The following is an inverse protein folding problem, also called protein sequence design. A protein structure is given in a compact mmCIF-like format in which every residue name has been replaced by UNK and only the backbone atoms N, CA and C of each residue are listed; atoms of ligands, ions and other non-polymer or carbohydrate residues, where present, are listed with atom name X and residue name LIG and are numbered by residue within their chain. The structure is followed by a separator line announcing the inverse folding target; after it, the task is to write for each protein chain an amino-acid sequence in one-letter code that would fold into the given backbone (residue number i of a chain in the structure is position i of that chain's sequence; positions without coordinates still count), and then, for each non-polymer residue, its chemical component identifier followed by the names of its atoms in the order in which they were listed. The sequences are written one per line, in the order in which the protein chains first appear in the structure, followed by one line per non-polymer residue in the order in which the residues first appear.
data_IF_241072586865
#
_entry.id   IF_241072586865
#
_cell.length_a   1.000
_cell.length_b   1.000
_cell.length_c   1.000
_cell.angle_alpha   90.00
_cell.angle_beta   90.00
_cell.angle_gamma   90.00
#
_symmetry.space_group_name_H-M   'P 1'
#
loop_
_entity.id
_entity.type
_entity.pdbx_description
1 polymer ?
#
# COMPACT_ATOMS: atom_id res chain seq x y z
N UNK A 1 4.80 -1.15 33.95
CA UNK A 1 4.98 -0.71 32.72
C UNK A 1 4.94 -1.38 31.74
N UNK A 2 4.25 -1.00 30.35
CA UNK A 2 4.10 -1.38 29.29
C UNK A 2 5.38 -1.82 28.34
N UNK A 3 5.06 -2.58 27.70
CA UNK A 3 6.24 -3.62 26.53
C UNK A 3 5.72 -3.02 25.23
N UNK A 4 6.81 -3.40 24.36
CA UNK A 4 6.17 -3.62 23.10
C UNK A 4 5.49 -4.57 22.63
N UNK A 5 5.83 -5.61 23.69
CA UNK A 5 4.92 -7.42 23.66
C UNK A 5 3.72 -7.37 24.30
N UNK A 6 3.50 -6.41 24.92
CA UNK A 6 2.09 -6.23 25.67
C UNK A 6 1.09 -6.21 24.16
N UNK A 7 0.00 -6.87 24.62
CA UNK A 7 -1.11 -6.55 23.59
C UNK A 7 -1.85 -5.23 23.87
N UNK A 8 -2.34 -5.02 22.86
CA UNK A 8 -2.85 -3.21 22.71
C UNK A 8 -4.49 -3.55 21.78
N UNK A 9 -5.24 -3.25 22.97
CA UNK A 9 -6.57 -2.86 21.75
C UNK A 9 -6.69 -1.05 21.21
N UNK A 10 -6.74 -1.71 19.77
CA UNK A 10 -6.87 -0.21 18.89
C UNK A 10 -7.88 -0.08 18.40
N UNK A 11 -9.24 0.65 18.43
CA UNK A 11 -10.68 0.76 18.65
C UNK A 11 -11.17 -0.55 18.44
N UNK A 12 -11.64 -1.68 17.71
CA UNK A 12 -12.33 -2.87 17.99
C UNK A 12 -11.39 -3.97 17.51
N UNK A 13 -9.87 -3.26 17.48
CA UNK A 13 -8.84 -4.49 17.14
C UNK A 13 -7.94 -4.97 18.00
N UNK A 14 -8.15 -6.16 18.59
CA UNK A 14 -7.10 -6.64 19.70
C UNK A 14 -5.87 -6.84 19.25
N UNK A 15 -4.58 -5.71 18.80
CA UNK A 15 -3.28 -6.42 19.07
C UNK A 15 -2.38 -7.07 19.72
N UNK A 16 -1.85 -8.53 19.29
CA UNK A 16 -0.90 -9.38 19.93
C UNK A 16 0.62 -8.49 20.76
N UNK A 17 0.76 -7.43 20.02
CA UNK A 17 1.75 -6.67 20.28
C UNK A 17 1.76 -5.52 19.66
N UNK A 18 2.60 -4.49 20.16
CA UNK A 18 2.54 -2.84 20.00
C UNK A 18 3.82 -2.24 18.75
N UNK A 19 4.44 -3.66 17.85
CA UNK A 19 5.20 -3.62 16.67
C UNK A 19 3.79 -3.38 15.42
N UNK A 20 4.23 -1.86 15.20
CA UNK A 20 3.38 -1.68 13.75
C UNK A 20 4.39 -1.77 12.56
N UNK A 21 4.42 -2.53 11.41
CA UNK A 21 4.65 -2.25 10.16
C UNK A 21 4.11 -0.91 9.46
N UNK A 22 5.01 0.24 9.62
CA UNK A 22 4.82 1.02 8.79
C UNK A 22 4.83 1.17 7.47
N UNK A 23 3.83 1.90 6.58
CA UNK A 23 3.53 2.23 5.51
C UNK A 23 5.02 2.22 4.65
N UNK A 24 5.41 1.42 3.76
CA UNK A 24 6.85 1.38 3.20
C UNK A 24 6.24 0.94 1.53
N UNK A 25 6.50 2.15 0.55
CA UNK A 25 6.39 1.87 -1.26
C UNK A 25 7.48 1.15 -1.26
N UNK A 26 7.25 -0.38 -2.48
CA UNK A 26 8.38 -1.48 -2.21
C UNK A 26 8.56 -1.06 -4.06
N UNK A 27 7.95 -0.41 -4.89
CA UNK A 27 8.00 -0.21 -5.93
C UNK A 27 8.32 -1.58 -7.18
N UNK A 28 7.63 -2.59 -6.36
CA UNK A 28 7.79 -4.22 -6.79
C UNK A 28 6.92 -4.72 -7.79
N UNK A 29 5.52 -4.03 -8.07
CA UNK A 29 4.60 -4.35 -8.79
C UNK A 29 5.14 -4.93 -9.68
N UNK A 30 4.41 -5.25 -10.97
CA UNK A 30 4.84 -5.47 -12.43
C UNK A 30 3.70 -3.60 -13.30
N UNK A 31 4.21 -3.33 -14.23
CA UNK A 31 3.99 -1.96 -14.80
C UNK A 31 1.93 -1.93 -15.04
N UNK A 32 1.29 -2.94 -14.85
CA UNK A 32 0.00 -3.07 -14.82
C UNK A 32 -0.09 -2.94 -12.94
N UNK A 33 0.60 -3.18 -11.89
CA UNK A 33 0.48 -2.60 -10.57
C UNK A 33 -0.30 -3.68 -9.83
N UNK A 34 0.06 -4.88 -10.84
CA UNK A 34 -0.41 -6.37 -9.99
C UNK A 34 1.23 -6.61 -9.26
N UNK A 35 0.82 -7.25 -7.66
CA UNK A 35 1.41 -7.42 -7.00
C UNK A 35 2.17 -8.78 -7.35
N UNK A 36 3.46 -9.17 -7.74
CA UNK A 36 4.54 -10.59 -7.59
C UNK A 36 4.12 -11.44 -6.78
N UNK A 37 4.06 -12.66 -6.90
CA UNK A 37 4.09 -13.70 -6.11
C UNK A 37 4.96 -13.70 -4.44
N UNK A 38 6.31 -13.15 -4.87
CA UNK A 38 6.96 -12.82 -3.33
C UNK A 38 6.54 -11.68 -2.59
N UNK A 39 5.57 -11.22 -3.17
CA UNK A 39 4.99 -10.05 -2.33
C UNK A 39 4.50 -10.59 -0.75
N UNK A 40 4.21 -11.97 -1.11
CA UNK A 40 3.38 -12.54 -0.64
C UNK A 40 4.49 -13.01 1.07
N UNK A 41 5.65 -13.83 0.38
CA UNK A 41 6.38 -14.16 1.49
C UNK A 41 6.82 -12.66 2.14
N UNK A 42 6.87 -11.45 1.88
CA UNK A 42 7.24 -10.12 2.34
C UNK A 42 6.29 -9.69 3.34
N UNK A 43 4.96 -10.16 2.99
CA UNK A 43 4.24 -9.44 4.55
C UNK A 43 3.74 -10.76 5.56
N UNK A 44 3.86 -12.16 4.79
CA UNK A 44 4.02 -12.82 5.63
C UNK A 44 4.93 -13.03 6.85
N UNK A 45 5.92 -13.01 6.46
CA UNK A 45 7.42 -13.00 7.30
C UNK A 45 7.08 -12.17 8.35
N UNK A 46 6.33 -10.78 8.53
CA UNK A 46 5.97 -9.94 9.16
C UNK A 46 4.56 -10.02 9.84
N UNK A 47 4.05 -11.17 9.34
CA UNK A 47 3.02 -11.64 10.35
C UNK A 47 3.02 -11.23 11.77
N UNK A 48 4.16 -11.39 12.62
CA UNK A 48 4.15 -11.37 14.29
C UNK A 48 4.23 -10.47 14.92
N UNK A 49 4.47 -9.09 13.69
CA UNK A 49 3.71 -7.71 13.96
C UNK A 49 2.63 -7.33 14.50
N UNK A 50 2.12 -6.57 15.46
CA UNK A 50 0.52 -6.47 15.96
C UNK A 50 -0.23 -6.26 15.07
N UNK A 51 0.57 -5.44 13.54
CA UNK A 51 -0.29 -4.61 12.66
C UNK A 51 0.90 -4.55 11.50
N UNK A 52 -0.02 -4.90 10.58
CA UNK A 52 0.97 -4.44 9.20
C UNK A 52 -0.09 -3.53 8.35
N UNK A 53 0.94 -2.57 8.13
CA UNK A 53 -0.05 -1.42 7.07
C UNK A 53 0.85 -1.50 5.58
N UNK A 54 -0.23 -1.82 4.09
CA UNK A 54 0.82 -1.84 3.27
C UNK A 54 1.38 -0.57 2.96
N UNK A 55 2.15 -1.10 1.24
CA UNK A 55 2.75 0.33 0.59
C UNK A 55 1.66 0.99 0.26
N UNK A 56 1.62 2.10 -0.03
CA UNK A 56 0.99 2.79 -0.72
C UNK A 56 -0.35 2.08 -1.93
N UNK A 57 -1.15 1.83 -1.99
CA UNK A 57 -1.86 1.12 -3.00
C UNK A 57 -2.53 1.93 -3.82
N UNK A 58 -2.58 2.33 -4.95
CA UNK A 58 -3.22 3.43 -6.16
C UNK A 58 -5.02 2.78 -6.26
N UNK A 59 -5.90 3.64 -5.81
CA UNK A 59 -7.10 3.34 -5.80
C UNK A 59 -8.01 3.44 -7.40
N UNK A 60 -7.06 4.19 -8.60
CA UNK A 60 -7.41 4.29 -10.01
C UNK A 60 -6.08 4.46 -10.37
N UNK A 61 -6.23 4.09 -11.91
CA UNK A 61 -5.40 4.58 -13.31
C UNK A 61 -4.85 5.93 -12.82
N UNK A 62 -5.55 7.35 -12.60
CA UNK A 62 -5.10 8.05 -11.83
C UNK A 62 -4.15 8.84 -11.02
N UNK A 63 -4.41 7.64 -10.14
CA UNK A 63 -3.73 7.80 -8.53
C UNK A 63 -2.32 7.27 -8.76
N UNK A 64 -1.41 6.59 -10.05
CA UNK A 64 -0.55 6.00 -9.99
C UNK A 64 0.13 7.76 -9.82
N UNK A 65 2.14 7.70 -9.25
CA UNK A 65 2.59 8.81 -9.65
C UNK A 65 3.95 8.30 -9.19
N UNK A 66 4.20 6.71 -8.97
CA UNK A 66 5.47 6.41 -8.91
C UNK A 66 5.14 5.21 -9.39
N UNK A 67 6.81 4.63 -10.08
CA UNK A 67 7.03 3.76 -10.98
C UNK A 67 7.00 2.19 -10.06
N UNK A 68 6.08 1.29 -10.53
CA UNK A 68 5.96 -0.35 -9.99
C UNK A 68 5.63 -0.32 -8.88
N UNK A 69 4.47 0.76 -8.57
CA UNK A 69 3.83 1.00 -7.09
C UNK A 69 1.86 -0.16 -7.80
N UNK A 70 1.57 -0.42 -6.70
CA UNK A 70 0.31 -1.55 -7.12
C UNK A 70 -0.86 -0.74 -6.89
N UNK A 71 -1.61 -1.65 -7.38
CA UNK A 71 -3.12 -1.08 -7.45
C UNK A 71 -4.36 -1.91 -6.94
N UNK A 72 -5.43 -0.98 -6.93
CA UNK A 72 -6.58 -2.34 -6.01
C UNK A 72 -7.94 -2.15 -7.36
N UNK A 73 -7.86 -1.90 -8.25
CA UNK A 73 -8.93 -1.40 -9.09
C UNK A 73 -9.03 -2.10 -10.34
N UNK A 74 -8.26 -3.07 -10.42
CA UNK A 74 -8.78 -4.07 -11.31
C UNK A 74 -8.44 -5.32 -10.28
N UNK A 75 -9.44 -6.51 -11.70
CA UNK A 75 -9.67 -7.94 -10.71
C UNK A 75 -8.23 -8.80 -10.56
N UNK A 76 -7.50 -8.46 -11.16
CA UNK A 76 -6.23 -9.10 -11.13
C UNK A 76 -5.10 -8.37 -9.94
N UNK A 77 -5.16 -6.72 -9.77
CA UNK A 77 -4.76 -6.49 -8.61
C UNK A 77 -4.90 -7.04 -7.30
N UNK A 78 -6.73 -6.73 -7.29
CA UNK A 78 -7.17 -7.20 -6.10
C UNK A 78 -7.14 -8.93 -5.74
N UNK A 79 -6.84 -9.89 -6.92
CA UNK A 79 -6.50 -10.91 -6.74
C UNK A 79 -5.50 -11.06 -5.95
N UNK A 80 -3.92 -10.53 -6.54
CA UNK A 80 -2.87 -10.35 -6.13
C UNK A 80 -2.37 -10.11 -4.83
N UNK A 81 -3.63 -9.06 -4.13
CA UNK A 81 -3.23 -8.68 -3.19
C UNK A 81 -4.59 -10.15 -1.55
N UNK A 82 -5.32 -9.94 -2.42
CA UNK A 82 -5.66 -11.15 -1.40
C UNK A 82 -4.87 -12.34 -0.96
N UNK A 83 -3.93 -13.05 -2.24
CA UNK A 83 -2.93 -13.84 -1.47
C UNK A 83 -1.87 -13.39 -0.57
N UNK A 84 -1.96 -12.15 -0.38
CA UNK A 84 -1.28 -11.24 1.01
C UNK A 84 -1.75 -11.21 1.85
N UNK A 85 -3.39 -11.18 1.93
CA UNK A 85 -4.10 -10.77 2.92
C UNK A 85 -4.59 -12.01 3.58
N UNK A 86 -4.48 -13.24 2.67
CA UNK A 86 -5.03 -14.91 3.19
C UNK A 86 -3.87 -15.06 4.01
N UNK A 87 -2.50 -15.27 3.40
CA UNK A 87 -1.43 -15.54 3.81
C UNK A 87 -0.92 -15.19 5.03
N UNK A 88 -1.05 -13.57 5.08
CA UNK A 88 -0.90 -12.76 6.61
C UNK A 88 -1.88 -13.31 7.54
N UNK A 89 -3.13 -13.31 7.29
CA UNK A 89 -4.28 -14.12 8.00
C UNK A 89 -3.88 -15.59 8.90
N UNK A 90 -3.97 -16.47 7.81
CA UNK A 90 -3.12 -17.71 8.05
C UNK A 90 -2.50 -17.36 9.20
N UNK A 91 -1.38 -16.90 8.86
CA UNK A 91 -0.35 -16.80 10.23
C UNK A 91 -0.73 -15.90 11.22
N UNK A 92 -2.30 -15.34 11.59
CA UNK A 92 -2.51 -14.65 12.79
C UNK A 92 -1.86 -13.21 12.91
N UNK A 93 -1.59 -12.31 11.61
CA UNK A 93 -1.56 -11.19 11.52
C UNK A 93 -2.47 -10.72 11.11
N UNK A 94 -2.53 -9.28 11.28
CA UNK A 94 -3.41 -8.39 10.49
C UNK A 94 -2.64 -6.91 10.16
N UNK A 95 -3.74 -7.00 9.09
CA UNK A 95 -3.15 -6.38 7.98
C UNK A 95 -3.74 -5.43 7.48
N UNK A 96 -3.72 -4.21 7.27
CA UNK A 96 -4.06 -3.49 6.54
C UNK A 96 -4.15 -2.42 5.31
N UNK A 97 -4.61 -2.16 4.56
CA UNK A 97 -4.62 -1.62 3.20
C UNK A 97 -3.89 -0.48 3.10
N UNK A 98 -2.68 0.94 2.99
CA UNK A 98 -3.06 2.40 2.61
C UNK A 98 -3.50 2.37 0.86
N UNK A 99 -4.54 3.07 1.01
CA UNK A 99 -5.05 3.17 -0.21
C UNK A 99 -4.69 4.55 -0.40
N UNK A 100 -4.32 4.85 -1.53
CA UNK A 100 -3.47 6.46 -2.07
C UNK A 100 -4.25 7.09 -3.13
N UNK A 101 -3.83 8.05 -3.35
CA UNK A 101 -3.65 9.25 -4.59
C UNK A 101 -2.97 10.26 -4.51
N UNK A 102 -1.62 10.02 -5.60
CA UNK A 102 -0.80 11.18 -5.47
C UNK A 102 -1.54 13.06 -5.88
N UNK A 103 -2.50 12.99 -6.60
CA UNK A 103 -2.72 13.98 -6.85
C UNK A 103 -1.86 14.51 -7.85
N UNK A 104 -2.16 16.23 -7.54
CA UNK A 104 -1.17 17.23 -8.21
C UNK A 104 0.32 17.03 -8.63
N UNK A 105 0.67 15.83 -7.47
CA UNK A 105 2.27 15.27 -7.60
C UNK A 105 2.78 14.70 -8.59
N UNK A 106 1.56 14.04 -9.24
CA UNK A 106 1.59 12.87 -10.27
C UNK A 106 2.22 13.74 -11.59
N UNK A 107 3.31 12.72 -12.16
CA UNK A 107 3.82 12.95 -13.62
C UNK A 107 2.96 12.19 -14.53
N UNK A 108 2.40 13.16 -15.32
CA UNK A 108 2.14 13.09 -16.79
C UNK A 108 2.70 11.36 -17.23
N UNK A 109 3.90 11.56 -17.04
CA UNK A 109 4.79 9.88 -17.45
C UNK A 109 3.61 8.46 -16.74
N UNK A 110 3.26 8.79 -16.08
CA UNK A 110 2.79 7.60 -14.85
C UNK A 110 1.18 7.41 -15.33
N UNK A 111 0.73 8.26 -15.81
CA UNK A 111 -0.80 8.37 -16.19
C UNK A 111 -1.03 8.10 -17.10
N UNK A 112 -2.40 7.64 -17.53
CA UNK A 112 -3.19 7.48 -18.61
C UNK A 112 -3.10 8.37 -19.96
N UNK A 113 -2.37 7.89 -21.21
CA UNK A 113 -2.40 8.69 -22.14
C UNK A 113 -1.65 9.88 -21.60
N UNK A 114 -0.95 9.66 -20.33
CA UNK A 114 0.17 10.98 -20.59
C UNK A 114 -1.01 12.27 -19.73
N UNK A 115 -1.72 12.01 -19.23
CA UNK A 115 -3.18 13.41 -18.99
C UNK A 115 -2.32 13.84 -17.92
N UNK A 116 -2.90 15.07 -17.85
CA UNK A 116 -2.28 15.96 -16.67
C UNK A 116 -3.28 15.30 -15.29
N UNK A 117 -2.07 15.54 -14.30
CA UNK A 117 -2.41 14.91 -12.74
C UNK A 117 -4.09 15.54 -12.25
N UNK A 118 -5.11 15.01 -11.42
CA UNK A 118 -6.53 15.57 -11.00
C UNK A 118 -5.84 16.06 -9.16
N UNK A 119 -6.51 16.94 -9.14
CA UNK A 119 -6.77 17.50 -7.68
C UNK A 119 -7.88 18.33 -7.43
N UNK A 120 -8.30 18.86 -6.27
CA UNK A 120 -9.37 19.32 -6.06
C UNK A 120 -9.09 20.84 -6.49
N UNK A 121 -7.96 21.06 -6.84
CA UNK A 121 -8.22 22.72 -7.44
C UNK A 121 -6.84 22.75 -8.64
N UNK A 122 -7.13 23.50 -9.68
CA UNK A 122 -6.23 23.47 -11.06
C UNK A 122 -4.32 24.38 -10.24
N UNK A 123 -3.98 24.06 -9.10
CA UNK A 123 -2.95 24.54 -8.25
C UNK A 123 -1.79 23.17 -8.55
N UNK A 124 -0.22 23.74 -9.22
CA UNK A 124 0.73 23.22 -9.81
C UNK A 124 1.23 22.71 -8.32
N UNK A 125 1.97 21.59 -7.94
CA UNK A 125 2.73 21.25 -6.87
C UNK A 125 3.96 22.32 -7.34
N UNK A 126 4.55 22.80 -5.69
CA UNK A 126 5.64 23.24 -5.75
C UNK A 126 6.88 22.70 -5.68
N UNK A 127 7.42 22.93 -6.02
CA UNK A 127 9.08 22.08 -6.24
C UNK A 127 9.45 21.42 -7.80
N UNK A 128 10.10 20.34 -7.40
CA UNK A 128 10.51 19.28 -7.88
C UNK A 128 10.24 18.40 -7.92
N UNK A 129 9.33 17.37 -8.64
CA UNK A 129 9.08 16.29 -8.22
C UNK A 129 10.12 15.14 -9.06
N UNK A 130 10.97 14.35 -7.89
CA UNK A 130 12.10 13.40 -7.89
C UNK A 130 11.24 12.05 -7.95
N UNK A 131 10.81 11.51 -9.09
CA UNK A 131 10.26 10.27 -9.14
C UNK A 131 10.87 9.25 -10.36
#
# INVERSE_FOLDING_TARGET
MATLFDSLKVGEIDLKNRIVMAPLTRSRANDEGVQPDFTVDYYTQRASGGLLITEATNVSPMAKGYVRTPGIYTPEQIESWRKVTDSVHANGGKIFMQVFHTGRVALPDFLPDRQLPVAPSAVKAAGENYT
#
